data_IF_485626310658
#
_entry.id   IF_485626310658
#
_cell.length_a   1.000
_cell.length_b   1.000
_cell.length_c   1.000
_cell.angle_alpha   90.00
_cell.angle_beta   90.00
_cell.angle_gamma   90.00
#
_symmetry.space_group_name_H-M   'P 1'
#
loop_
_entity.id
_entity.type
_entity.pdbx_description
1 polymer ?
#
# COMPACT_ATOMS: atom_id res chain seq x y z
N UNK A 1 -31.46 9.02 33.00
CA UNK A 1 -29.86 8.78 32.90
C UNK A 1 -29.55 7.47 32.11
N UNK A 2 -29.99 6.92 31.34
CA UNK A 2 -29.75 5.69 31.01
C UNK A 2 -29.20 5.80 29.45
N UNK A 3 -29.12 6.65 28.76
CA UNK A 3 -28.74 6.76 27.13
C UNK A 3 -27.47 6.99 27.16
N UNK A 4 -26.50 7.24 27.96
CA UNK A 4 -25.24 7.03 27.55
C UNK A 4 -24.17 5.75 27.31
N UNK A 5 -24.69 5.06 28.47
CA UNK A 5 -24.02 3.82 28.48
C UNK A 5 -24.14 2.96 27.08
N UNK A 6 -25.40 2.80 26.69
CA UNK A 6 -26.00 2.38 25.58
C UNK A 6 -25.06 2.63 24.24
N UNK A 7 -25.15 3.58 23.57
CA UNK A 7 -24.49 4.07 22.41
C UNK A 7 -22.86 3.54 22.80
N UNK A 8 -22.24 4.14 24.28
CA UNK A 8 -21.12 3.36 24.52
C UNK A 8 -20.76 1.87 24.44
N UNK A 9 -21.98 1.45 24.41
CA UNK A 9 -21.56 -0.10 24.27
C UNK A 9 -21.74 -0.69 23.01
N UNK A 10 -22.57 -0.11 21.74
CA UNK A 10 -22.73 -0.19 20.64
C UNK A 10 -21.73 0.37 20.00
N UNK A 11 -20.83 1.23 20.15
CA UNK A 11 -19.70 1.32 19.63
C UNK A 11 -18.47 0.85 19.88
N UNK A 12 -18.39 0.28 20.91
CA UNK A 12 -17.31 -0.49 21.95
C UNK A 12 -17.55 -1.77 20.79
N UNK A 13 -18.53 -2.67 20.86
CA UNK A 13 -18.94 -3.50 20.41
C UNK A 13 -18.37 -3.58 18.84
N UNK A 14 -18.78 -2.37 17.99
CA UNK A 14 -18.73 -2.39 16.45
C UNK A 14 -17.09 -2.58 16.64
N UNK A 15 -16.36 -1.52 17.56
CA UNK A 15 -15.02 -1.67 16.99
C UNK A 15 -14.00 -2.50 17.41
N UNK A 16 -14.45 -3.53 18.33
CA UNK A 16 -14.06 -4.91 18.78
C UNK A 16 -14.41 -5.82 17.77
N UNK A 17 -15.40 -5.57 17.29
CA UNK A 17 -15.79 -6.79 15.76
C UNK A 17 -14.86 -6.23 14.23
N UNK A 18 -14.74 -4.60 14.17
CA UNK A 18 -13.47 -4.19 13.25
C UNK A 18 -12.01 -5.03 13.30
N UNK A 19 -11.80 -4.67 14.50
CA UNK A 19 -10.37 -5.85 14.97
C UNK A 19 -10.16 -7.47 15.09
N UNK A 20 -11.99 -7.98 15.40
CA UNK A 20 -11.52 -9.47 14.97
C UNK A 20 -11.82 -9.40 13.39
N UNK A 21 -12.24 -8.79 12.55
CA UNK A 21 -12.46 -8.91 11.26
C UNK A 21 -11.16 -8.81 10.57
N UNK A 22 -10.53 -7.78 10.75
CA UNK A 22 -8.81 -7.20 10.48
C UNK A 22 -7.98 -8.90 10.77
N UNK A 23 -8.23 -9.55 11.76
CA UNK A 23 -7.38 -10.76 11.82
C UNK A 23 -7.86 -11.76 11.77
N UNK A 24 -8.97 -11.67 11.20
CA UNK A 24 -9.58 -12.95 10.37
C UNK A 24 -9.39 -13.14 9.04
N UNK A 25 -9.52 -12.19 8.47
CA UNK A 25 -9.32 -11.42 6.80
C UNK A 25 -7.81 -11.92 6.52
N UNK A 26 -6.91 -11.55 7.55
CA UNK A 26 -5.29 -12.19 7.39
C UNK A 26 -5.46 -13.58 7.54
N UNK A 27 -5.62 -13.85 8.25
CA UNK A 27 -5.59 -15.45 8.91
C UNK A 27 -6.61 -16.58 7.08
N UNK A 28 -7.79 -15.83 7.05
CA UNK A 28 -8.46 -16.72 5.76
C UNK A 28 -7.30 -16.43 4.48
N UNK A 29 -6.89 -14.74 4.49
CA UNK A 29 -5.97 -14.93 2.96
C UNK A 29 -4.55 -15.78 3.03
N UNK A 30 -4.20 -15.75 4.09
CA UNK A 30 -2.49 -17.06 4.31
C UNK A 30 -3.10 -17.66 3.98
N UNK A 31 -4.25 -19.00 5.11
CA UNK A 31 -4.81 -20.02 4.33
C UNK A 31 -4.85 -20.71 2.95
N UNK A 32 -5.98 -19.38 2.28
CA UNK A 32 -6.04 -19.11 0.84
C UNK A 32 -4.91 -19.56 0.26
N UNK A 33 -3.84 -18.79 0.32
CA UNK A 33 -2.72 -18.75 -0.53
C UNK A 33 -1.60 -20.12 -0.11
N UNK A 34 -1.77 -20.78 1.24
CA UNK A 34 -0.69 -21.99 1.15
C UNK A 34 -2.11 -23.16 1.08
N UNK A 35 -2.79 -23.24 0.42
CA UNK A 35 -3.68 -24.28 0.32
C UNK A 35 -3.58 -24.65 -1.04
N UNK A 36 -2.78 -23.63 -1.90
CA UNK A 36 -2.63 -23.22 -3.03
C UNK A 36 -1.30 -24.16 -3.37
N UNK A 37 -0.34 -23.94 -2.49
CA UNK A 37 1.06 -24.21 -2.73
C UNK A 37 1.69 -25.65 -3.39
N UNK A 38 2.30 -26.05 -4.27
CA UNK A 38 2.51 -27.10 -4.39
C UNK A 38 3.44 -28.37 -3.08
N UNK A 39 3.82 -27.22 -2.40
CA UNK A 39 4.95 -27.83 -1.09
C UNK A 39 3.85 -27.82 0.19
N UNK A 40 4.49 -28.79 1.66
CA UNK A 40 3.67 -28.28 3.06
C UNK A 40 4.11 -27.15 3.21
N UNK A 41 3.08 -26.80 3.91
CA UNK A 41 2.91 -25.57 5.02
C UNK A 41 4.31 -25.88 6.20
N UNK A 42 4.22 -26.72 6.27
CA UNK A 42 5.66 -26.55 7.43
C UNK A 42 6.85 -26.34 6.84
N UNK A 43 6.76 -26.68 5.67
CA UNK A 43 8.36 -25.84 4.64
C UNK A 43 8.36 -24.67 4.49
N UNK A 44 6.92 -23.48 4.20
CA UNK A 44 7.13 -22.55 4.00
C UNK A 44 7.94 -21.63 4.64
N UNK A 45 8.33 -21.55 5.98
CA UNK A 45 9.28 -20.59 6.62
C UNK A 45 10.57 -20.92 6.20
N UNK A 46 11.12 -22.23 5.33
CA UNK A 46 12.41 -22.18 4.76
C UNK A 46 12.25 -21.70 3.72
N UNK A 47 11.54 -22.43 2.97
CA UNK A 47 11.26 -21.50 1.47
C UNK A 47 11.00 -20.08 1.48
N UNK A 48 10.71 -19.18 2.20
CA UNK A 48 10.56 -17.77 1.99
C UNK A 48 12.12 -17.14 2.44
N UNK A 49 12.92 -18.01 3.34
CA UNK A 49 14.24 -17.96 3.54
C UNK A 49 14.99 -18.50 2.49
N UNK A 50 14.81 -19.38 0.87
CA UNK A 50 15.93 -19.40 -0.02
C UNK A 50 15.88 -18.33 -0.67
N UNK A 51 17.38 -18.06 -1.09
CA UNK A 51 17.45 -16.98 -1.83
C UNK A 51 16.43 -17.00 -3.64
N UNK A 52 16.83 -18.72 -3.86
CA UNK A 52 16.96 -18.87 -5.11
C UNK A 52 14.98 -18.39 -5.31
N UNK A 53 14.09 -19.27 -4.36
CA UNK A 53 12.80 -18.42 -4.16
C UNK A 53 12.35 -17.39 -4.16
N UNK A 54 13.21 -16.90 -3.27
CA UNK A 54 12.78 -14.75 -3.24
C UNK A 54 13.16 -14.00 -4.87
N UNK A 55 14.30 -14.50 -5.15
CA UNK A 55 14.36 -14.18 -6.30
C UNK A 55 13.38 -14.24 -7.69
N UNK A 56 13.03 -15.81 -7.90
CA UNK A 56 12.22 -16.13 -8.80
C UNK A 56 11.01 -15.36 -8.10
N UNK A 57 10.31 -15.58 -7.19
CA UNK A 57 9.07 -14.61 -6.95
C UNK A 57 8.86 -13.26 -7.50
N UNK A 58 10.77 -12.55 -7.16
CA UNK A 58 10.32 -11.01 -7.91
C UNK A 58 10.06 -10.82 -9.39
N UNK A 59 11.15 -12.10 -10.08
CA UNK A 59 10.85 -12.61 -11.49
C UNK A 59 9.56 -12.73 -11.56
N UNK A 60 8.78 -13.57 -11.09
CA UNK A 60 7.08 -14.07 -11.88
C UNK A 60 6.48 -12.93 -11.37
N UNK A 61 6.69 -11.95 -10.21
CA UNK A 61 5.85 -10.80 -10.22
C UNK A 61 6.12 -9.48 -11.17
N UNK A 62 7.19 -9.37 -11.72
CA UNK A 62 7.34 -8.41 -12.27
C UNK A 62 7.55 -8.31 -14.25
N UNK A 63 6.60 -8.08 -14.77
CA UNK A 63 5.29 -7.97 -14.27
C UNK A 63 4.94 -9.53 -14.18
N UNK A 64 3.64 -9.50 -13.29
CA UNK A 64 2.94 -11.13 -13.26
C UNK A 64 2.20 -11.67 -15.24
N UNK A 65 2.58 -12.64 -15.70
CA UNK A 65 2.20 -13.02 -16.81
C UNK A 65 0.99 -13.69 -17.34
N UNK A 66 0.81 -14.81 -15.91
CA UNK A 66 0.20 -15.74 -15.77
C UNK A 66 0.73 -17.01 -16.55
N UNK A 67 2.15 -17.45 -16.97
CA UNK A 67 3.40 -17.77 -17.41
C UNK A 67 4.19 -17.81 -16.67
N UNK A 68 5.17 -18.88 -16.26
CA UNK A 68 6.48 -19.41 -15.19
C UNK A 68 7.31 -18.54 -15.86
N UNK A 69 8.16 -18.02 -15.52
CA UNK A 69 9.20 -17.36 -16.64
C UNK A 69 10.76 -17.93 -15.57
N UNK A 70 10.53 -18.37 -14.48
CA UNK A 70 11.83 -18.76 -13.78
C UNK A 70 11.78 -20.41 -13.98
N UNK A 71 12.80 -21.19 -13.65
CA UNK A 71 12.75 -22.90 -13.40
C UNK A 71 12.09 -23.59 -11.91
N UNK A 72 11.56 -22.01 -11.49
CA UNK A 72 11.35 -21.94 -9.92
C UNK A 72 9.58 -22.29 -9.72
N UNK A 73 9.12 -23.50 -10.17
CA UNK A 73 7.37 -23.64 -9.88
C UNK A 73 6.84 -23.57 -8.94
N UNK A 74 7.57 -23.72 -7.75
CA UNK A 74 7.16 -23.17 -6.51
C UNK A 74 6.80 -21.72 -6.20
N UNK A 75 8.12 -21.06 -7.00
CA UNK A 75 7.93 -19.81 -6.86
C UNK A 75 6.72 -18.91 -7.65
N UNK A 76 6.24 -19.96 -8.72
CA UNK A 76 5.00 -19.11 -9.55
C UNK A 76 3.92 -19.64 -8.90
N UNK A 77 3.92 -20.55 -8.51
CA UNK A 77 2.41 -20.91 -7.96
C UNK A 77 2.03 -20.15 -6.13
N UNK A 78 3.48 -20.16 -5.67
CA UNK A 78 2.77 -18.80 -4.84
C UNK A 78 2.93 -17.12 -5.35
N UNK A 79 3.61 -16.86 -6.77
CA UNK A 79 3.14 -15.36 -7.10
C UNK A 79 2.11 -15.55 -7.97
N UNK A 80 1.33 -16.88 -8.23
CA UNK A 80 0.19 -16.43 -9.13
C UNK A 80 -1.00 -16.67 -8.17
N UNK A 81 -1.00 -17.46 -7.18
CA UNK A 81 -1.65 -16.94 -5.85
C UNK A 81 -1.81 -15.47 -5.03
N UNK A 82 -0.97 -15.23 -4.59
CA UNK A 82 -0.06 -13.84 -4.46
C UNK A 82 -0.52 -12.28 -5.28
N UNK A 83 -0.59 -12.45 -6.47
CA UNK A 83 -1.28 -12.07 -7.27
C UNK A 83 -2.69 -11.68 -7.46
N UNK A 84 -3.49 -13.00 -7.06
CA UNK A 84 -4.82 -13.05 -6.95
C UNK A 84 -5.61 -12.60 -5.84
N UNK A 85 -4.58 -12.60 -4.52
CA UNK A 85 -4.86 -12.28 -3.49
C UNK A 85 -5.11 -10.05 -4.00
N UNK A 86 -4.17 -10.11 -4.36
CA UNK A 86 -3.72 -8.33 -4.05
C UNK A 86 -4.69 -7.94 -5.00
N UNK A 87 -5.08 -8.41 -6.09
CA UNK A 87 -6.21 -8.32 -7.18
C UNK A 87 -7.37 -8.06 -6.43
N UNK A 88 -7.96 -9.25 -5.90
CA UNK A 88 -8.89 -9.39 -4.74
C UNK A 88 -9.05 -8.08 -3.88
N UNK A 89 -8.19 -7.83 -2.95
CA UNK A 89 -7.84 -6.92 -2.43
C UNK A 89 -7.93 -5.41 -2.48
N UNK A 90 -7.43 -5.02 -3.84
CA UNK A 90 -7.50 -3.75 -4.69
C UNK A 90 -9.13 -3.79 -5.09
N UNK A 91 -9.62 -4.53 -6.18
CA UNK A 91 -10.99 -4.25 -6.05
C UNK A 91 -12.12 -4.76 -4.57
N UNK A 92 -12.42 -5.10 -3.94
CA UNK A 92 -13.01 -5.01 -2.57
C UNK A 92 -12.30 -3.41 -1.80
N UNK A 93 -11.24 -3.12 -1.76
CA UNK A 93 -11.10 -1.57 -1.51
C UNK A 93 -11.78 -0.11 -2.43
N UNK A 94 -12.52 -0.52 -3.59
CA UNK A 94 -12.39 -0.01 -4.89
C UNK A 94 -14.48 0.02 -4.55
N UNK A 95 -14.41 -1.01 -3.82
CA UNK A 95 -16.39 -0.87 -3.64
C UNK A 95 -16.36 -0.45 -2.65
N UNK A 96 -15.13 0.03 -1.63
CA UNK A 96 -15.56 0.60 -0.50
C UNK A 96 -14.73 2.64 -0.46
N UNK A 97 -15.00 2.93 -1.91
CA UNK A 97 -13.93 4.26 -1.74
C UNK A 97 -12.45 4.27 -2.23
N UNK A 98 -11.88 3.46 -2.33
CA UNK A 98 -10.28 3.60 -3.07
C UNK A 98 -9.87 4.25 -3.98
N UNK A 99 -10.85 4.16 -5.04
CA UNK A 99 -10.64 4.56 -6.52
C UNK A 99 -8.95 4.22 -6.74
N UNK A 100 -8.45 2.97 -6.51
CA UNK A 100 -7.26 2.72 -6.57
C UNK A 100 -7.27 1.74 -8.00
N UNK A 101 -5.86 2.22 -8.66
CA UNK A 101 -5.43 1.12 -10.02
C UNK A 101 -4.76 -0.23 -10.17
N UNK A 102 -5.22 -0.89 -10.35
CA UNK A 102 -4.62 -2.54 -10.54
C UNK A 102 -3.95 -2.22 -11.59
N UNK A 103 -2.20 -2.97 -11.24
CA UNK A 103 -1.29 -2.82 -11.97
C UNK A 103 -0.60 -4.39 -11.83
N UNK A 104 -0.06 -5.15 -12.82
CA UNK A 104 0.40 -6.29 -13.20
C UNK A 104 1.57 -6.17 -12.88
N UNK A 105 2.59 -5.04 -12.56
CA UNK A 105 3.77 -4.74 -12.30
C UNK A 105 3.74 -3.97 -10.71
N UNK A 106 2.84 -4.33 -10.06
CA UNK A 106 2.92 -4.01 -9.02
C UNK A 106 3.49 -4.92 -7.77
N UNK A 107 4.63 -5.10 -6.97
CA UNK A 107 5.42 -5.80 -6.28
C UNK A 107 4.25 -6.04 -4.86
N UNK A 108 4.83 -4.99 -4.09
CA UNK A 108 4.34 -4.67 -2.57
C UNK A 108 4.57 -3.14 -2.52
N UNK A 109 3.90 -2.65 -1.55
CA UNK A 109 4.54 -1.46 -0.89
C UNK A 109 5.96 -0.87 -0.46
N UNK A 110 6.66 0.29 -1.42
CA UNK A 110 8.01 -0.31 -0.94
C UNK A 110 8.07 0.71 0.92
N UNK A 111 9.27 -0.12 1.04
CA UNK A 111 9.51 0.01 2.23
C UNK A 111 11.00 1.09 2.63
N UNK A 112 11.26 1.82 3.02
CA UNK A 112 12.79 2.50 2.69
C UNK A 112 13.44 2.44 4.41
N UNK A 113 14.47 2.11 4.03
CA UNK A 113 15.23 2.58 5.23
C UNK A 113 16.09 3.82 5.09
N UNK A 114 15.38 4.58 5.96
CA UNK A 114 16.26 5.37 6.05
C UNK A 114 17.66 6.27 6.81
N UNK A 115 17.91 5.26 7.50
CA UNK A 115 19.28 5.68 7.94
C UNK A 115 19.91 5.12 6.57
N UNK A 116 20.36 4.05 6.13
CA UNK A 116 20.56 3.46 4.85
C UNK A 116 20.87 4.44 3.80
N UNK A 117 19.64 5.10 3.59
CA UNK A 117 19.71 6.61 2.96
C UNK A 117 20.01 7.62 3.15
N UNK A 118 20.21 7.96 4.31
CA UNK A 118 21.37 8.33 5.02
C UNK A 118 22.71 8.77 4.71
N UNK A 119 22.89 7.05 4.89
CA UNK A 119 24.73 7.04 4.82
C UNK A 119 24.96 7.28 3.37
N UNK A 120 24.09 7.90 2.17
CA UNK A 120 24.79 8.21 1.46
C UNK A 120 24.67 9.64 0.83
N UNK A 121 25.38 10.26 -0.25
CA UNK A 121 25.08 11.73 0.02
C UNK A 121 23.31 12.09 -1.46
N UNK A 122 22.56 12.83 -0.95
CA UNK A 122 21.39 12.86 -1.38
C UNK A 122 21.69 12.92 -3.36
N UNK A 123 22.86 13.24 -4.05
CA UNK A 123 22.98 13.15 -5.23
C UNK A 123 22.88 12.06 -5.60
N UNK A 124 23.74 11.11 -4.91
CA UNK A 124 24.33 9.62 -5.16
C UNK A 124 22.67 8.88 -5.11
N UNK A 125 22.09 9.20 -4.24
CA UNK A 125 20.78 8.49 -3.88
C UNK A 125 20.01 8.85 -5.39
N UNK A 126 19.54 10.26 -5.16
CA UNK A 126 18.66 10.80 -6.46
C UNK A 126 19.21 10.01 -7.94
N UNK A 127 20.83 9.83 -8.04
CA UNK A 127 21.13 9.23 -9.55
C UNK A 127 21.09 7.68 -9.53
N UNK A 128 20.75 7.21 -8.32
CA UNK A 128 20.79 5.89 -8.26
C UNK A 128 19.64 5.68 -8.52
N UNK A 129 18.17 5.74 -8.18
CA UNK A 129 16.80 5.75 -7.73
C UNK A 129 16.58 6.18 -9.26
N UNK A 130 16.78 7.37 -10.22
CA UNK A 130 16.53 7.75 -11.33
C UNK A 130 16.93 6.68 -12.35
N UNK A 131 18.23 5.91 -12.27
CA UNK A 131 18.47 5.05 -13.17
C UNK A 131 17.71 3.81 -13.15
N UNK A 132 16.97 3.69 -12.09
CA UNK A 132 16.42 2.33 -11.54
C UNK A 132 15.23 2.36 -11.80
N UNK A 133 14.27 3.72 -12.34
CA UNK A 133 12.56 4.05 -12.40
C UNK A 133 12.53 3.83 -13.84
N UNK A 134 11.22 3.12 -13.82
CA UNK A 134 10.55 3.22 -14.86
C UNK A 134 9.91 4.77 -15.11
N UNK A 135 10.52 5.53 -15.40
CA UNK A 135 10.27 7.17 -16.29
C UNK A 135 8.75 7.07 -16.45
N UNK A 136 8.57 6.83 -17.24
CA UNK A 136 7.29 7.09 -18.37
C UNK A 136 6.23 6.32 -16.44
N UNK A 137 6.44 5.11 -16.21
CA UNK A 137 5.24 4.83 -15.58
C UNK A 137 5.19 5.89 -13.74
N UNK A 138 7.10 5.95 -13.68
CA UNK A 138 6.70 6.97 -12.50
C UNK A 138 6.43 8.23 -13.17
N UNK A 139 6.53 8.84 -13.66
CA UNK A 139 6.00 10.49 -14.00
C UNK A 139 4.80 10.64 -15.02
N UNK A 140 4.30 9.37 -15.84
CA UNK A 140 3.14 9.99 -16.73
C UNK A 140 1.68 9.01 -15.98
N UNK A 141 1.39 10.02 -14.60
CA UNK A 141 0.12 9.50 -14.18
C UNK A 141 -1.04 10.49 -14.65
N UNK A 142 -1.94 9.97 -15.64
CA UNK A 142 -3.27 10.35 -15.48
C UNK A 142 -3.36 12.38 -15.72
N UNK A 143 -2.33 12.38 -16.60
CA UNK A 143 -2.88 14.19 -16.47
C UNK A 143 -2.09 15.11 -15.69
N UNK A 144 -1.26 14.75 -15.00
CA UNK A 144 -0.25 15.56 -14.20
C UNK A 144 0.66 16.10 -15.06
N UNK A 145 1.34 16.90 -14.51
CA UNK A 145 2.58 18.05 -14.99
C UNK A 145 3.40 17.03 -15.06
N UNK A 146 3.67 15.82 -14.14
CA UNK A 146 5.21 15.34 -13.95
C UNK A 146 5.41 14.76 -15.50
N UNK A 147 4.66 14.25 -16.12
CA UNK A 147 4.69 13.42 -17.69
C UNK A 147 6.05 14.40 -18.25
N UNK A 148 5.68 15.66 -18.61
CA UNK A 148 6.81 16.75 -19.07
C UNK A 148 7.80 17.47 -18.51
N UNK A 149 8.22 16.85 -17.06
CA UNK A 149 9.13 17.35 -16.71
C UNK A 149 10.91 16.52 -17.15
N UNK A 150 11.59 17.60 -17.75
CA UNK A 150 12.41 17.41 -17.93
C UNK A 150 13.77 16.53 -16.88
N UNK A 151 14.50 15.71 -17.31
CA UNK A 151 15.16 15.25 -16.53
C UNK A 151 15.87 16.22 -15.42
N UNK A 152 16.25 17.41 -15.20
CA UNK A 152 16.28 18.20 -14.62
C UNK A 152 15.21 17.87 -13.57
N UNK A 153 14.30 18.50 -14.14
CA UNK A 153 12.68 18.26 -13.10
C UNK A 153 12.66 16.75 -12.45
N UNK A 154 12.41 15.96 -12.75
CA UNK A 154 12.66 14.71 -12.35
C UNK A 154 13.50 14.15 -11.19
N UNK A 155 15.11 14.67 -11.54
CA UNK A 155 16.08 15.09 -10.33
C UNK A 155 15.35 16.00 -9.05
N UNK A 156 14.69 16.92 -9.95
CA UNK A 156 14.55 17.94 -8.28
C UNK A 156 13.66 17.23 -7.52
N UNK A 157 12.47 16.67 -8.50
CA UNK A 157 10.85 15.62 -7.63
C UNK A 157 12.06 14.90 -7.06
N UNK A 158 12.78 14.10 -7.36
CA UNK A 158 13.32 13.00 -6.53
C UNK A 158 14.29 13.60 -5.23
N UNK A 159 15.08 14.66 -5.41
CA UNK A 159 15.13 15.31 -4.22
C UNK A 159 14.35 15.73 -3.00
N UNK A 160 13.17 16.10 -3.73
CA UNK A 160 11.77 16.43 -2.67
C UNK A 160 11.25 15.06 -1.82
N UNK A 161 11.45 13.84 -2.67
CA UNK A 161 11.29 12.26 -2.15
C UNK A 161 12.53 12.15 -1.26
N UNK A 162 13.54 12.36 -1.43
CA UNK A 162 14.73 12.16 -0.53
C UNK A 162 14.55 12.55 1.22
N UNK A 163 14.28 13.86 0.55
CA UNK A 163 13.96 14.73 1.81
C UNK A 163 12.64 14.13 2.61
N UNK A 164 11.49 13.82 2.09
CA UNK A 164 10.42 13.37 2.58
C UNK A 164 10.65 11.62 3.05
N UNK A 165 11.68 11.14 2.83
CA UNK A 165 11.91 10.05 3.15
C UNK A 165 13.13 9.30 4.08
N UNK A 166 13.77 10.68 5.00
CA UNK A 166 15.30 11.51 5.59
C UNK A 166 14.81 12.04 6.55
N UNK A 167 14.05 13.33 6.37
CA UNK A 167 13.55 14.00 7.50
C UNK A 167 12.69 13.01 8.35
N UNK A 168 12.31 13.39 9.23
CA UNK A 168 11.74 12.62 10.50
C UNK A 168 10.62 13.26 10.15
N UNK A 169 9.67 12.25 10.09
CA UNK A 169 7.94 12.42 10.10
C UNK A 169 7.15 13.80 10.98
N UNK A 170 7.72 13.96 11.55
CA UNK A 170 7.92 14.82 12.81
C UNK A 170 8.10 16.28 12.20
N UNK A 171 9.27 16.46 11.40
CA UNK A 171 10.32 17.76 10.67
C UNK A 171 9.57 17.65 9.14
N UNK A 172 9.36 16.80 8.76
CA UNK A 172 8.60 17.15 7.12
C UNK A 172 7.30 17.45 7.65
N UNK A 173 7.18 18.48 7.22
CA UNK A 173 6.05 19.02 6.88
C UNK A 173 5.27 18.37 5.61
N UNK A 174 4.23 16.76 5.50
CA UNK A 174 3.57 16.85 5.37
C UNK A 174 1.83 17.32 5.10
N UNK A 175 2.02 18.46 5.36
CA UNK A 175 1.18 19.39 4.52
C UNK A 175 0.76 19.99 3.33
N UNK A 176 1.71 19.11 2.48
CA UNK A 176 2.05 18.87 1.13
C UNK A 176 0.55 17.29 0.79
N UNK A 177 -0.44 17.85 1.22
CA UNK A 177 -1.22 17.57 1.14
C UNK A 177 -1.83 15.95 1.35
N UNK A 178 -0.94 15.25 1.02
CA UNK A 178 -1.52 13.43 1.29
C UNK A 178 -1.49 12.79 2.73
N UNK A 179 -1.11 13.12 3.59
CA UNK A 179 -1.76 12.84 5.21
C UNK A 179 -2.79 13.48 5.54
N UNK A 180 -3.31 14.65 5.17
CA UNK A 180 -4.66 14.92 5.05
C UNK A 180 -5.44 14.31 4.44
N UNK A 181 -5.26 13.91 3.14
CA UNK A 181 -6.21 13.01 2.36
C UNK A 181 -6.97 12.19 2.60
N UNK A 182 -8.27 11.52 2.60
CA UNK A 182 -8.72 10.40 2.78
C UNK A 182 -7.73 9.18 2.77
N UNK A 183 -8.37 7.80 3.91
CA UNK A 183 -7.24 6.83 2.77
C UNK A 183 -7.67 6.67 1.53
N UNK A 184 -8.55 6.09 1.09
CA UNK A 184 -9.24 5.97 -0.46
C UNK A 184 -8.04 6.62 -0.96
N UNK A 185 -7.94 8.07 -1.41
CA UNK A 185 -7.08 8.90 -1.72
C UNK A 185 -5.43 8.63 -1.29
N UNK A 186 -5.10 8.54 -0.65
CA UNK A 186 -3.73 8.06 -0.21
C UNK A 186 -3.28 6.45 -0.80
N UNK A 187 -4.22 5.41 -0.74
CA UNK A 187 -4.44 4.43 -1.70
C UNK A 187 -4.35 4.79 -3.30
N UNK A 188 -4.94 5.64 -3.44
CA UNK A 188 -4.87 6.15 -4.92
C UNK A 188 -3.75 6.42 -5.69
N UNK A 189 -2.69 7.05 -4.17
CA UNK A 189 -1.40 7.49 -5.00
C UNK A 189 -0.33 6.92 -4.41
N UNK A 190 -0.47 5.64 -3.49
CA UNK A 190 0.61 5.00 -2.79
C UNK A 190 1.39 3.94 -3.82
N UNK A 191 1.57 4.34 -5.02
CA UNK A 191 2.60 3.94 -5.99
C UNK A 191 3.22 4.49 -7.04
N UNK A 192 3.85 5.79 -6.21
CA UNK A 192 4.47 6.54 -7.67
C UNK A 192 5.83 6.08 -8.42
N UNK A 193 6.34 6.29 -7.53
CA UNK A 193 7.81 5.75 -7.55
C UNK A 193 7.68 3.99 -8.17
N UNK A 194 7.95 3.24 -9.77
CA UNK A 194 7.94 2.39 -10.35
C UNK A 194 9.50 1.99 -10.49
N UNK A 195 9.89 0.95 -9.97
CA UNK A 195 11.33 0.15 -10.19
C UNK A 195 11.04 -0.40 -12.04
N UNK A 196 11.76 -0.46 -12.86
CA UNK A 196 11.66 -1.05 -14.57
C UNK A 196 11.64 -2.26 -14.27
N UNK A 197 12.54 -3.32 -13.61
CA UNK A 197 12.76 -4.80 -13.79
C UNK A 197 13.11 -5.03 -12.22
N UNK A 198 13.38 -6.27 -12.47
CA UNK A 198 13.65 -7.20 -11.61
C UNK A 198 14.88 -6.88 -11.13
N UNK A 199 16.25 -6.90 -11.94
CA UNK A 199 17.40 -6.00 -11.06
C UNK A 199 17.33 -4.82 -10.38
N UNK A 200 16.67 -3.98 -11.18
CA UNK A 200 15.99 -2.75 -10.34
C UNK A 200 15.81 -2.72 -8.98
N UNK A 201 14.77 -3.14 -8.97
CA UNK A 201 14.18 -4.32 -8.04
C UNK A 201 14.89 -4.50 -6.71
N UNK A 202 15.59 -5.82 -6.90
CA UNK A 202 16.35 -6.05 -6.23
C UNK A 202 17.78 -5.29 -5.88
N UNK A 203 18.23 -4.13 -6.83
CA UNK A 203 19.35 -3.61 -6.27
C UNK A 203 19.32 -2.45 -5.10
N UNK A 204 17.51 -1.87 -5.79
CA UNK A 204 17.07 -1.06 -4.68
C UNK A 204 16.95 -1.60 -3.38
N UNK A 205 16.07 -2.25 -2.90
CA UNK A 205 16.26 -3.28 -1.43
C UNK A 205 16.82 -3.34 -0.98
N UNK A 206 18.14 -4.30 -1.56
CA UNK A 206 19.65 -4.65 -1.16
C UNK A 206 20.16 -3.47 -0.30
N UNK A 207 19.81 -1.98 -1.03
CA UNK A 207 20.44 -0.87 -0.44
C UNK A 207 19.80 0.04 0.77
N UNK A 208 18.65 -0.06 -0.36
CA UNK A 208 17.80 0.86 0.88
C UNK A 208 16.50 0.47 1.19
N UNK A 209 15.89 -0.78 0.81
CA UNK A 209 14.53 -1.61 1.33
C UNK A 209 14.39 -2.78 2.07
N UNK A 210 13.66 -3.60 1.43
CA UNK A 210 13.36 -5.14 2.29
C UNK A 210 14.58 -5.91 2.08
N UNK A 211 14.85 -6.33 2.74
CA UNK A 211 16.24 -7.62 2.99
C UNK A 211 15.19 -9.12 2.16
N UNK A 212 14.04 -9.04 2.82
CA UNK A 212 13.16 -10.47 2.01
C UNK A 212 12.06 -9.97 1.12
N UNK A 213 12.03 -9.95 -0.22
CA UNK A 213 10.68 -9.81 -1.00
C UNK A 213 9.61 -10.62 -0.79
N UNK A 214 9.76 -11.65 -0.33
CA UNK A 214 8.85 -12.37 -0.30
C UNK A 214 7.99 -12.27 0.85
N UNK A 215 8.51 -11.65 2.40
CA UNK A 215 8.12 -11.23 3.47
C UNK A 215 7.49 -9.41 3.28
N UNK A 216 8.25 -9.38 2.59
CA UNK A 216 7.70 -7.91 1.80
C UNK A 216 6.11 -7.78 1.48
N UNK A 217 5.70 -8.73 0.52
CA UNK A 217 4.65 -8.89 -0.20
C UNK A 217 3.47 -9.60 0.57
N UNK A 218 4.04 -10.57 2.04
CA UNK A 218 3.06 -11.11 2.49
C UNK A 218 2.35 -9.54 3.57
N UNK A 219 4.01 -9.21 4.15
CA UNK A 219 3.75 -7.75 4.76
C UNK A 219 2.57 -6.79 4.26
N UNK A 220 3.08 -6.36 3.21
CA UNK A 220 2.08 -5.31 2.10
C UNK A 220 0.89 -5.80 2.14
N UNK A 221 0.36 -7.21 1.46
CA UNK A 221 -0.86 -7.62 1.80
C UNK A 221 -1.76 -7.68 3.54
N UNK A 222 -0.65 -7.96 4.80
CA UNK A 222 -1.33 -7.44 6.19
C UNK A 222 -1.86 -5.87 5.57
N UNK A 223 -0.92 -5.10 5.92
CA UNK A 223 -1.39 -3.66 5.26
C UNK A 223 -2.27 -3.38 4.74
N UNK A 224 -2.23 -4.27 3.68
CA UNK A 224 -3.93 -3.96 2.85
C UNK A 224 -5.21 -4.23 2.84
N UNK A 225 -4.65 -6.10 3.87
CA UNK A 225 -6.34 -6.03 4.44
C UNK A 225 -7.34 -5.59 5.66
N UNK A 226 -5.71 -4.49 6.48
CA UNK A 226 -6.35 -3.82 7.74
C UNK A 226 -6.91 -2.20 7.16
N UNK A 227 -6.32 -2.11 6.26
CA UNK A 227 -6.99 -0.73 4.95
C UNK A 227 -8.45 -1.22 4.42
N UNK A 228 -8.56 -2.54 3.29
CA UNK A 228 -10.15 -2.94 3.48
C UNK A 228 -10.94 -3.25 4.56
N UNK A 229 -10.76 -3.39 5.50
CA UNK A 229 -11.19 -3.45 6.64
C UNK A 229 -12.23 -2.30 7.16
N UNK A 230 -10.91 -1.47 7.41
CA UNK A 230 -11.13 -0.08 7.59
C UNK A 230 -11.90 1.12 6.59
N UNK A 231 -11.98 0.58 5.42
CA UNK A 231 -12.77 0.99 3.96
C UNK A 231 -13.92 0.89 4.24
N UNK A 232 -14.22 -0.57 4.96
CA UNK A 232 -15.59 -1.61 4.83
C UNK A 232 -16.24 -0.99 5.90
N UNK A 233 -15.54 -0.80 7.01
CA UNK A 233 -16.65 0.05 8.40
C UNK A 233 -16.68 1.25 8.43
N UNK A 234 -15.89 1.65 7.97
CA UNK A 234 -16.10 3.70 7.93
C UNK A 234 -15.89 4.27 6.58
N UNK A 235 -15.85 3.71 5.35
CA UNK A 235 -15.84 4.50 4.02
C UNK A 235 -14.73 5.00 3.84
N UNK A 236 -14.61 5.95 2.79
CA UNK A 236 -12.87 6.12 2.47
C UNK A 236 -12.06 7.11 3.11
N UNK A 237 -12.79 7.60 4.25
CA UNK A 237 -12.34 8.34 5.30
C UNK A 237 -12.41 7.97 6.71
N UNK A 238 -11.64 6.77 6.95
CA UNK A 238 -11.78 6.45 8.53
C UNK A 238 -11.47 7.44 10.06
N UNK A 239 -11.07 8.38 8.88
CA UNK A 239 -10.27 9.00 10.51
C UNK A 239 -11.61 10.08 10.80
N UNK A 240 -12.03 11.07 9.62
CA UNK A 240 -13.20 11.61 9.57
C UNK A 240 -14.93 10.62 10.33
N UNK A 241 -15.14 9.34 9.93
CA UNK A 241 -15.69 8.96 10.43
C UNK A 241 -15.69 8.88 11.91
N UNK A 242 -15.12 8.41 12.31
CA UNK A 242 -14.13 7.85 13.57
C UNK A 242 -14.39 9.02 14.60
N UNK A 243 -14.19 10.52 14.19
CA UNK A 243 -14.06 11.67 14.74
C UNK A 243 -15.26 12.11 15.02
N UNK A 244 -15.88 11.65 13.67
CA UNK A 244 -18.06 11.68 13.97
C UNK A 244 -18.39 10.86 15.49
N UNK A 245 -18.25 9.51 15.04
CA UNK A 245 -18.12 8.81 16.01
C UNK A 245 -17.69 9.28 17.65
N UNK A 246 -16.46 9.76 17.66
CA UNK A 246 -16.22 9.98 19.36
C UNK A 246 -16.85 11.28 19.43
N UNK A 247 -17.33 12.44 18.58
CA UNK A 247 -17.88 13.47 19.28
C UNK A 247 -19.27 13.01 19.58
N UNK A 248 -20.39 12.00 18.68
CA UNK A 248 -21.04 11.69 19.31
C UNK A 248 -21.41 10.97 20.63
N UNK A 249 -20.54 9.86 20.93
CA UNK A 249 -20.05 9.63 22.25
C UNK A 249 -19.93 10.66 23.75
N UNK A 250 -19.03 12.08 23.09
CA UNK A 250 -19.63 13.15 24.29
C UNK A 250 -20.15 13.72 23.81
N UNK A 251 -21.85 13.49 23.65
CA UNK A 251 -22.83 14.21 23.82
C UNK A 251 -23.31 15.20 22.90
N UNK A 252 -22.39 15.33 21.92
CA UNK A 252 -22.48 16.26 20.79
C UNK A 252 -23.32 16.34 20.09
N UNK A 253 -23.94 17.23 19.72
CA UNK A 253 -25.20 16.90 19.11
C UNK A 253 -24.34 17.24 17.72
N UNK A 254 -23.83 16.54 16.59
CA UNK A 254 -23.42 16.89 15.73
C UNK A 254 -24.70 16.48 14.24
N UNK A 255 -24.72 17.73 13.55
CA UNK A 255 -25.29 17.95 12.21
C UNK A 255 -24.44 16.99 11.45
N UNK A 256 -25.03 16.27 10.48
CA UNK A 256 -24.10 15.79 9.59
C UNK A 256 -24.78 16.43 8.43
N UNK A 257 -23.77 17.08 7.75
CA UNK A 257 -23.94 17.75 6.46
C UNK A 257 -24.18 17.11 5.43
N UNK A 258 -25.37 16.27 4.94
CA UNK A 258 -25.19 15.30 3.87
C UNK A 258 -24.61 16.08 2.57
N UNK A 259 -24.90 17.32 2.79
CA UNK A 259 -24.31 18.03 1.08
C UNK A 259 -23.29 18.69 0.98
N UNK A 260 -22.58 18.59 2.11
CA UNK A 260 -21.04 18.69 2.31
C UNK A 260 -20.47 17.39 1.68
N UNK A 261 -20.94 16.25 2.31
CA UNK A 261 -20.75 14.90 2.14
C UNK A 261 -20.72 14.29 0.67
N UNK A 262 -21.94 15.05 -0.20
CA UNK A 262 -21.92 14.63 -1.19
C UNK A 262 -21.28 15.43 -2.40
N UNK A 263 -20.65 16.60 -1.36
CA UNK A 263 -20.04 17.75 -2.46
C UNK A 263 -18.31 17.23 -2.74
N UNK A 264 -18.21 16.55 -1.66
CA UNK A 264 -16.93 16.31 -1.23
C UNK A 264 -16.27 14.66 -2.37
N UNK A 265 -17.80 14.14 -2.09
CA UNK A 265 -17.81 12.56 -3.12
C UNK A 265 -17.73 12.78 -4.77
N UNK A 266 -18.32 14.50 -4.94
CA UNK A 266 -18.75 14.68 -6.35
C UNK A 266 -17.19 14.95 -6.76
N UNK A 267 -16.76 16.10 -6.00
CA UNK A 267 -15.12 16.37 -6.53
C UNK A 267 -14.59 15.10 -6.75
N UNK A 268 -14.29 14.09 -5.90
CA UNK A 268 -13.55 12.92 -6.53
C UNK A 268 -13.96 12.15 -7.73
N UNK A 269 -15.24 12.04 -7.74
CA UNK A 269 -15.71 11.65 -9.66
C UNK A 269 -15.11 12.47 -10.93
N UNK A 270 -14.67 13.88 -10.61
CA UNK A 270 -14.68 14.89 -11.94
C UNK A 270 -12.91 14.80 -11.76
N UNK A 271 -12.23 14.05 -11.31
CA UNK A 271 -10.56 14.36 -11.49
C UNK A 271 -10.00 12.38 -11.53
#
# INVERSE_FOLDING_TARGET
SGSGNEVYDKIYNFLVNVAKDQDTRKSNRVGRIMNHLPFERKLFSRKINDKGFQEATVEEMLPFTGKQKSDNSEAFAFSEQSFHEKKAQVGEANQYGAAMLWRDDHLTQQWHDPIRIKSIKEGDWVDFIHGHLDLDKSFDVRGNLLSALTENGQKRYLRGVYKALTESADEFDWSGNIMNKSLGKRLQLSRHLQLKDKASWLAYNKRFGHENPVEAMLSGMDVMDDRVVLLKAFGSNPKEAFNYLKRRMSGEKVYIDKAGIVREWKQSDLM
#
